data_IF_610701445759
#
_entry.id   IF_610701445759
#
_cell.length_a   1.000
_cell.length_b   1.000
_cell.length_c   1.000
_cell.angle_alpha   90.00
_cell.angle_beta   90.00
_cell.angle_gamma   90.00
#
_symmetry.space_group_name_H-M   'P 1'
#
loop_
_entity.id
_entity.type
_entity.pdbx_description
1 polymer ?
#
# COMPACT_ATOMS: atom_id res chain seq x y z
N UNK A 1 10.65 6.96 6.16
CA UNK A 1 10.96 9.00 6.82
C UNK A 1 9.73 9.44 5.96
N UNK A 2 9.29 10.58 6.66
CA UNK A 2 8.12 11.04 5.70
C UNK A 2 8.37 11.98 4.22
N UNK A 3 7.72 11.50 3.23
CA UNK A 3 8.00 12.35 1.84
C UNK A 3 7.30 13.79 1.88
N UNK A 4 6.33 13.84 3.04
CA UNK A 4 5.86 15.52 2.53
C UNK A 4 4.56 15.18 3.87
N UNK A 5 4.54 16.74 4.22
CA UNK A 5 3.26 16.63 5.62
C UNK A 5 1.96 17.09 4.46
N UNK A 6 1.98 17.23 3.43
CA UNK A 6 0.89 16.80 2.37
C UNK A 6 0.64 15.41 2.62
N UNK A 7 -1.33 15.60 2.73
CA UNK A 7 -2.08 14.34 2.30
C UNK A 7 -2.98 14.51 1.88
N UNK A 8 -4.07 13.64 1.03
CA UNK A 8 -5.11 13.87 0.39
C UNK A 8 -5.95 12.50 0.98
N UNK A 9 -7.51 12.97 0.84
CA UNK A 9 -8.75 12.19 0.97
C UNK A 9 -8.93 11.13 -0.08
N UNK A 10 -8.61 9.77 -0.04
CA UNK A 10 -8.72 9.32 -0.89
C UNK A 10 -10.19 8.25 -1.04
N UNK A 11 -10.92 8.31 -2.06
CA UNK A 11 -12.56 8.31 -2.46
C UNK A 11 -12.08 6.48 -2.20
N UNK A 12 -12.01 6.00 -1.16
CA UNK A 12 -12.23 4.48 -1.24
C UNK A 12 -12.87 4.16 0.04
N UNK A 13 -13.80 2.96 -0.39
CA UNK A 13 -14.84 2.66 0.72
C UNK A 13 -14.81 1.19 0.98
N UNK A 14 -13.18 1.04 1.44
CA UNK A 14 -13.32 -0.16 2.36
C UNK A 14 -15.12 -0.67 3.34
N UNK A 15 -15.00 -2.23 2.87
CA UNK A 15 -15.84 -2.21 3.82
C UNK A 15 -15.30 -3.81 4.74
N UNK A 16 -15.51 -4.05 5.93
CA UNK A 16 -15.23 -4.83 6.60
C UNK A 16 -16.07 -5.99 7.01
N UNK A 17 -15.12 -7.11 6.82
CA UNK A 17 -15.33 -8.76 6.30
C UNK A 17 -15.62 -9.35 5.27
N UNK A 18 -14.90 -8.24 3.82
CA UNK A 18 -14.10 -8.97 2.91
C UNK A 18 -13.05 -8.43 2.59
N UNK A 19 -12.62 -9.44 2.22
CA UNK A 19 -11.37 -8.90 1.14
C UNK A 19 -11.29 -7.95 0.02
N UNK A 20 -10.57 -6.83 0.06
CA UNK A 20 -10.47 -5.92 -1.01
C UNK A 20 -9.46 -5.69 -1.77
N UNK A 21 -9.14 -5.43 -2.82
CA UNK A 21 -7.77 -5.32 -3.73
C UNK A 21 -7.35 -3.74 -3.44
N UNK A 22 -6.84 -3.14 -2.66
CA UNK A 22 -6.52 -1.58 -2.48
C UNK A 22 -5.26 -1.26 -3.48
N UNK A 23 -5.30 -0.53 -4.60
CA UNK A 23 -3.86 -0.53 -5.09
C UNK A 23 -3.55 1.37 -4.79
N UNK A 24 -2.60 1.87 -4.56
CA UNK A 24 -2.55 3.71 -4.95
C UNK A 24 -1.16 3.79 -5.53
N UNK A 25 -1.05 4.62 -6.73
CA UNK A 25 -0.13 4.85 -7.58
C UNK A 25 -0.20 6.52 -7.04
N UNK A 26 1.30 7.07 -7.18
CA UNK A 26 1.98 8.16 -7.26
C UNK A 26 3.19 8.63 -7.56
N UNK A 27 3.26 9.22 -8.08
CA UNK A 27 4.59 10.08 -9.31
C UNK A 27 5.18 11.48 -8.60
N UNK A 28 6.44 11.02 -8.48
CA UNK A 28 6.98 12.59 -8.09
C UNK A 28 6.83 13.69 -9.33
N UNK A 29 7.16 13.33 -10.55
CA UNK A 29 6.80 14.48 -11.82
C UNK A 29 5.09 14.75 -11.46
N UNK A 30 4.88 16.24 -10.98
CA UNK A 30 3.92 16.32 -10.91
C UNK A 30 2.56 16.18 -9.42
N UNK A 31 3.21 15.20 -9.30
CA UNK A 31 2.31 14.84 -8.21
C UNK A 31 1.29 14.18 -8.34
N UNK A 32 1.24 13.15 -9.25
CA UNK A 32 -0.15 12.77 -9.95
C UNK A 32 -0.03 11.40 -9.38
N UNK A 33 -1.22 11.15 -9.03
CA UNK A 33 -1.60 10.25 -7.71
C UNK A 33 -2.97 9.22 -8.73
N UNK A 34 -3.45 8.25 -8.02
CA UNK A 34 -4.50 7.46 -8.52
C UNK A 34 -4.77 6.58 -7.92
N UNK A 35 -5.92 5.99 -7.17
CA UNK A 35 -6.26 5.35 -6.29
C UNK A 35 -7.29 4.05 -7.18
N UNK A 36 -7.51 2.88 -6.32
CA UNK A 36 -7.98 1.85 -7.06
C UNK A 36 -8.47 0.66 -6.27
N UNK A 37 -9.69 0.40 -6.06
CA UNK A 37 -10.75 -0.64 -5.09
C UNK A 37 -11.05 -1.72 -6.02
N UNK A 38 -10.77 -2.98 -5.90
CA UNK A 38 -11.09 -4.08 -6.21
C UNK A 38 -10.84 -4.03 -7.99
N UNK A 39 -9.58 -3.23 -8.18
CA UNK A 39 -8.99 -2.89 -9.79
C UNK A 39 -9.77 -1.92 -10.71
N UNK A 40 -10.97 -1.17 -9.86
CA UNK A 40 -11.61 0.03 -10.64
C UNK A 40 -11.08 1.42 -10.31
N UNK A 41 -10.45 2.19 -10.93
CA UNK A 41 -10.32 3.25 -10.60
C UNK A 41 -11.45 4.27 -9.66
N UNK A 42 -11.06 4.44 -8.84
CA UNK A 42 -11.88 5.60 -7.73
C UNK A 42 -11.52 7.02 -7.49
N UNK A 43 -10.02 7.19 -7.19
CA UNK A 43 -9.62 8.86 -7.29
C UNK A 43 -8.62 9.25 -8.46
N UNK A 44 -8.47 10.46 -8.25
CA UNK A 44 -7.09 11.11 -8.90
C UNK A 44 -7.14 12.13 -8.55
N UNK A 45 -5.93 12.67 -9.12
CA UNK A 45 -5.47 14.18 -8.78
C UNK A 45 -3.64 14.22 -9.17
N UNK A 46 -3.31 15.80 -8.56
CA UNK A 46 -2.04 16.10 -8.75
C UNK A 46 -1.85 17.17 -7.77
N UNK A 47 -0.21 17.35 -7.75
CA UNK A 47 0.18 17.96 -6.96
C UNK A 47 0.61 17.72 -4.93
N UNK A 48 0.24 16.14 -5.20
CA UNK A 48 1.22 15.61 -4.19
C UNK A 48 1.97 15.29 -4.00
N UNK A 49 2.68 16.12 -3.44
CA UNK A 49 4.36 15.89 -2.82
C UNK A 49 5.01 15.85 -4.33
N UNK A 50 5.00 16.77 -5.31
CA UNK A 50 5.70 17.56 -6.54
C UNK A 50 7.07 17.21 -5.73
N UNK A 51 8.06 16.76 -6.60
CA UNK A 51 9.49 16.65 -6.51
C UNK A 51 10.18 16.06 -5.59
N UNK A 52 9.47 15.17 -4.84
CA UNK A 52 9.35 14.70 -3.74
C UNK A 52 10.02 13.13 -4.00
N UNK A 53 10.86 12.37 -4.34
CA UNK A 53 11.01 10.97 -4.26
C UNK A 53 11.17 10.23 -3.24
N UNK A 54 11.08 8.95 -2.97
CA UNK A 54 10.85 8.60 -1.92
C UNK A 54 12.52 8.09 -1.93
N UNK A 55 12.67 8.56 -0.23
CA UNK A 55 14.44 8.47 0.24
C UNK A 55 14.46 6.60 0.29
N UNK A 56 15.87 6.28 0.30
CA UNK A 56 16.47 4.88 0.62
C UNK A 56 16.34 4.75 1.82
N UNK A 57 16.51 3.84 2.01
CA UNK A 57 16.74 3.15 3.43
C UNK A 57 15.94 3.75 4.12
N UNK A 58 14.79 3.75 4.36
CA UNK A 58 13.74 3.69 5.38
C UNK A 58 13.01 2.25 5.48
N UNK A 59 12.82 2.42 6.93
CA UNK A 59 11.77 1.20 7.81
C UNK A 59 10.19 1.41 7.36
N UNK A 60 10.26 -0.12 6.48
CA UNK A 60 8.66 -0.02 6.59
C UNK A 60 7.90 -0.95 7.49
N UNK A 61 6.93 -0.09 8.02
CA UNK A 61 5.98 -1.07 9.06
C UNK A 61 4.81 -0.80 8.86
N UNK A 62 4.33 -2.58 8.68
CA UNK A 62 3.03 -2.65 8.58
C UNK A 62 1.72 -2.82 9.69
N UNK A 63 0.39 -2.26 9.76
CA UNK A 63 -0.14 -2.36 11.28
C UNK A 63 0.06 -1.10 12.19
N UNK A 64 1.14 -0.41 12.00
CA UNK A 64 1.16 0.90 13.04
C UNK A 64 1.51 1.88 12.10
N UNK A 65 1.50 2.97 12.25
CA UNK A 65 2.07 4.82 12.05
C UNK A 65 3.27 5.01 12.78
N UNK A 66 4.35 5.44 12.11
CA UNK A 66 5.59 6.10 12.40
C UNK A 66 5.58 7.31 12.74
N UNK A 67 5.81 7.75 14.23
CA UNK A 67 6.18 9.35 13.93
C UNK A 67 7.41 9.43 14.28
N UNK A 68 8.47 8.04 14.40
CA UNK A 68 9.74 8.03 14.56
C UNK A 68 10.02 6.85 13.59
N UNK A 69 11.54 6.69 12.92
CA UNK A 69 12.07 5.82 11.94
C UNK A 69 11.70 4.39 12.91
N UNK A 70 10.55 3.67 12.37
CA UNK A 70 10.27 2.50 13.27
C UNK A 70 10.13 2.26 14.43
N UNK A 71 9.68 3.10 15.10
CA UNK A 71 8.69 3.57 16.16
C UNK A 71 8.03 4.52 16.44
N UNK A 72 7.67 5.04 17.80
CA UNK A 72 7.07 5.85 18.26
C UNK A 72 5.26 5.53 17.39
N UNK A 73 4.64 4.43 18.08
CA UNK A 73 3.43 3.77 17.39
C UNK A 73 2.54 4.98 18.90
N UNK A 74 1.62 5.18 17.89
CA UNK A 74 -0.10 5.40 18.78
C UNK A 74 -0.72 4.22 18.11
N UNK A 75 -1.55 3.19 19.76
CA UNK A 75 -2.44 2.54 19.33
C UNK A 75 -3.85 2.47 19.33
N UNK A 76 -3.86 4.28 19.11
CA UNK A 76 -5.58 4.67 18.50
C UNK A 76 -5.46 4.76 16.66
N UNK A 77 -3.72 4.68 15.92
CA UNK A 77 -4.01 4.64 14.85
C UNK A 77 -3.40 3.18 14.32
N UNK A 78 -3.50 2.11 15.04
CA UNK A 78 -3.28 1.32 14.71
C UNK A 78 -4.42 0.31 13.81
N UNK A 79 -3.95 -0.31 12.59
CA UNK A 79 -4.69 -0.84 11.85
C UNK A 79 -5.04 -2.18 12.27
N UNK A 80 -6.49 -2.14 12.40
CA UNK A 80 -7.23 -3.88 13.00
C UNK A 80 -7.73 -4.61 11.69
N UNK A 81 -7.14 -5.52 11.18
CA UNK A 81 -8.00 -6.20 10.31
C UNK A 81 -6.65 -7.65 9.67
N UNK A 82 -6.91 -8.20 8.54
CA UNK A 82 -6.38 -8.76 7.95
C UNK A 82 -5.47 -8.26 6.66
N UNK A 83 -4.22 -8.25 6.65
CA UNK A 83 -3.34 -7.65 5.30
C UNK A 83 -2.63 -8.69 4.75
N UNK A 84 -2.48 -9.01 3.28
CA UNK A 84 -2.09 -9.99 2.41
C UNK A 84 -1.72 -9.12 1.37
N UNK A 85 -0.89 -10.12 0.32
CA UNK A 85 -0.46 -9.98 -0.64
C UNK A 85 -0.23 -8.32 -1.26
N UNK A 86 0.84 -7.50 -0.04
CA UNK A 86 1.13 -6.41 0.02
C UNK A 86 2.51 -6.19 -1.27
N UNK A 87 2.55 -5.20 -2.49
CA UNK A 87 3.39 -5.53 -3.36
C UNK A 87 4.26 -3.76 -3.47
N UNK A 88 4.86 -3.42 -3.65
CA UNK A 88 5.15 -2.13 -4.01
C UNK A 88 6.23 -1.92 -5.25
N UNK A 89 5.82 -0.92 -5.94
CA UNK A 89 6.51 -1.09 -7.72
C UNK A 89 7.57 0.51 -7.41
N UNK A 90 8.42 0.59 -8.16
CA UNK A 90 9.23 1.98 -8.39
C UNK A 90 8.70 3.08 -9.56
N UNK A 91 7.33 2.52 -10.09
CA UNK A 91 7.20 3.16 -10.98
C UNK A 91 5.47 3.21 -10.57
N UNK A 92 4.59 4.18 -11.02
CA UNK A 92 3.22 4.23 -10.79
C UNK A 92 2.58 3.01 -12.00
N UNK A 93 2.08 2.22 -11.65
CA UNK A 93 1.10 1.04 -12.60
C UNK A 93 -0.04 1.59 -13.72
N UNK A 94 -0.25 1.13 -14.49
CA UNK A 94 -1.18 1.23 -15.57
C UNK A 94 -2.79 1.10 -15.14
N UNK A 95 -3.45 1.40 -15.08
CA UNK A 95 -5.20 1.15 -14.99
C UNK A 95 -5.29 -0.77 -15.27
N UNK A 96 -5.14 -1.00 -16.49
CA UNK A 96 -4.83 -2.13 -17.05
C UNK A 96 -4.01 -3.37 -16.04
N UNK A 97 -3.32 -2.70 -15.58
CA UNK A 97 -1.97 -3.73 -14.46
C UNK A 97 -2.99 -3.75 -13.21
N UNK A 98 -3.10 -2.86 -13.14
CA UNK A 98 -3.93 -2.96 -11.56
C UNK A 98 -5.28 -4.05 -11.81
N UNK A 99 -5.69 -3.59 -12.63
CA UNK A 99 -7.11 -4.33 -13.14
C UNK A 99 -6.88 -5.71 -12.77
N UNK A 100 -5.44 -6.45 -13.63
CA UNK A 100 -5.06 -7.78 -13.77
C UNK A 100 -4.63 -8.33 -12.60
N UNK A 101 -3.93 -7.12 -12.10
CA UNK A 101 -3.51 -7.64 -10.43
C UNK A 101 -4.95 -7.88 -9.85
N UNK A 102 -6.03 -7.24 -9.36
CA UNK A 102 -7.10 -7.43 -8.90
C UNK A 102 -7.74 -8.61 -9.22
N UNK A 103 -7.89 -8.95 -10.42
CA UNK A 103 -8.45 -10.09 -11.23
C UNK A 103 -8.04 -11.69 -10.78
N UNK A 104 -6.70 -11.26 -10.42
CA UNK A 104 -5.75 -12.68 -10.51
C UNK A 104 -4.98 -12.86 -11.87
N UNK A 105 -5.28 -12.30 -12.88
CA UNK A 105 -5.11 -12.36 -14.33
C UNK A 105 -3.13 -12.49 -14.18
N UNK A 106 -2.76 -11.81 -13.46
CA UNK A 106 -1.58 -11.66 -13.41
C UNK A 106 -0.82 -11.99 -11.79
N UNK A 107 0.60 -12.12 -11.73
CA UNK A 107 1.13 -12.51 -10.17
C UNK A 107 1.31 -11.28 -10.02
N UNK A 108 1.68 -10.96 -8.98
CA UNK A 108 1.97 -9.79 -8.09
C UNK A 108 3.50 -9.55 -8.19
N UNK A 109 4.00 -8.60 -8.98
CA UNK A 109 5.78 -9.17 -8.28
C UNK A 109 6.52 -7.76 -8.68
N UNK A 110 6.35 -7.08 -7.08
CA UNK A 110 6.73 -5.70 -6.84
C UNK A 110 8.52 -6.00 -7.09
N UNK A 111 9.32 -4.82 -7.65
CA UNK A 111 10.15 -4.75 -7.97
C UNK A 111 11.14 -3.85 -6.71
N UNK A 112 10.27 -3.42 -5.68
CA UNK A 112 10.81 -2.67 -4.58
C UNK A 112 10.57 -3.75 -3.37
N UNK A 113 9.34 -4.41 -3.51
CA UNK A 113 8.88 -4.94 -2.41
C UNK A 113 7.53 -6.38 -3.26
N UNK A 114 8.40 -7.33 -2.99
CA UNK A 114 7.14 -8.66 -3.44
C UNK A 114 6.56 -9.22 -2.09
N UNK A 115 5.52 -9.40 -1.55
CA UNK A 115 5.24 -10.09 -0.75
C UNK A 115 5.61 -11.28 -0.19
N UNK A 116 6.22 -11.77 0.59
CA UNK A 116 6.85 -12.94 1.06
C UNK A 116 7.18 -13.32 2.34
N UNK A 117 6.43 -14.54 3.09
CA UNK A 117 6.41 -14.60 4.52
C UNK A 117 7.90 -14.56 5.32
N UNK A 118 8.56 -14.95 4.33
CA UNK A 118 10.40 -14.76 4.86
C UNK A 118 10.89 -13.93 5.20
N UNK A 119 10.06 -12.83 4.37
CA UNK A 119 10.76 -11.68 4.04
C UNK A 119 10.50 -10.55 5.51
N UNK A 120 9.06 -11.09 6.07
CA UNK A 120 8.51 -10.30 7.55
C UNK A 120 8.97 -10.54 8.67
N UNK A 121 9.70 -9.17 9.62
CA UNK A 121 9.57 -9.54 10.84
C UNK A 121 8.56 -9.07 11.89
N UNK A 122 8.04 -10.24 12.26
CA UNK A 122 6.84 -10.14 13.10
C UNK A 122 6.63 -9.99 14.67
N UNK A 123 6.10 -8.49 15.23
CA UNK A 123 5.96 -8.32 16.34
C UNK A 123 5.02 -7.91 17.45
N UNK A 124 4.91 -8.21 18.66
CA UNK A 124 3.28 -8.00 19.30
C UNK A 124 1.97 -8.98 18.75
N UNK A 125 2.26 -10.42 18.70
CA UNK A 125 1.61 -11.31 18.48
C UNK A 125 0.43 -11.52 17.60
N UNK A 126 1.33 -10.58 15.99
CA UNK A 126 0.36 -10.68 14.95
C UNK A 126 0.45 -12.64 14.78
N UNK A 127 -0.92 -12.86 14.31
CA UNK A 127 -0.77 -14.09 13.65
C UNK A 127 -0.73 -13.98 12.23
N UNK A 128 -0.60 -15.13 11.90
CA UNK A 128 0.04 -15.82 10.36
C UNK A 128 -1.50 -16.91 9.41
N UNK A 129 -1.69 -16.78 8.93
CA UNK A 129 -2.60 -17.16 8.09
C UNK A 129 -2.84 -17.52 7.21
N UNK A 130 -2.90 -18.77 5.87
CA UNK A 130 -2.73 -19.02 4.64
C UNK A 130 -4.16 -18.41 4.38
N UNK A 131 -3.49 -17.31 2.73
CA UNK A 131 -4.55 -16.95 2.07
C UNK A 131 -3.93 -17.12 0.63
N UNK A 132 -4.89 -17.48 0.02
CA UNK A 132 -5.09 -17.22 -1.36
C UNK A 132 -6.13 -16.07 -1.86
N UNK A 133 -6.11 -15.18 -2.63
CA UNK A 133 -5.78 -14.21 -3.12
C UNK A 133 -6.76 -14.77 -4.34
N UNK A 134 -7.31 -15.74 -5.33
CA UNK A 134 -7.43 -16.18 -5.89
C UNK A 134 -8.29 -17.93 -5.82
N UNK A 135 -8.68 -18.07 -4.89
CA UNK A 135 -9.11 -19.06 -4.72
C UNK A 135 -10.56 -19.37 -3.86
#
# INVERSE_FOLDING_TARGET
FFLSPQAVALSLSPAPGRWQHLCVTWAASGGTWRSFQDGIPRGRGEGLAPGHPLRPHGVLVLGQEQDTLGGRFDATQAFVGDLAELHLWSRALAPPEVAALARCASPARGDLLAWAQAGLELHGGVTTLPFDPCT
#
